data_IF_014989859091
#
_entry.id   IF_014989859091
#
_cell.length_a   1.000
_cell.length_b   1.000
_cell.length_c   1.000
_cell.angle_alpha   90.00
_cell.angle_beta   90.00
_cell.angle_gamma   90.00
#
_symmetry.space_group_name_H-M   'P 1'
#
loop_
_entity.id
_entity.type
_entity.pdbx_description
1 polymer ?
#
# COMPACT_ATOMS: atom_id res chain seq x y z
N UNK A 1 4.96 3.72 14.40
CA UNK A 1 4.70 5.13 14.71
C UNK A 1 5.03 5.85 13.83
N UNK A 2 3.45 7.14 13.12
CA UNK A 2 3.75 7.26 11.82
C UNK A 2 4.24 9.11 12.17
N UNK A 3 5.11 9.72 11.44
CA UNK A 3 5.67 11.18 11.09
C UNK A 3 4.90 11.40 10.57
N UNK A 4 4.63 12.82 11.24
CA UNK A 4 4.31 14.08 9.96
C UNK A 4 5.50 14.45 9.07
N UNK A 5 4.60 14.52 7.90
CA UNK A 5 5.33 14.94 6.49
C UNK A 5 5.29 16.57 6.46
N UNK A 6 5.18 17.24 7.66
CA UNK A 6 5.78 18.93 7.49
C UNK A 6 7.04 18.67 7.63
N UNK A 7 7.88 18.97 7.16
CA UNK A 7 9.25 19.06 7.08
C UNK A 7 10.07 19.91 8.44
N UNK A 8 9.11 21.08 8.31
CA UNK A 8 9.44 21.53 9.88
C UNK A 8 8.72 21.31 11.35
N UNK A 9 7.89 19.98 10.91
CA UNK A 9 7.55 19.46 12.20
C UNK A 9 7.91 17.92 12.46
N UNK A 10 8.21 17.03 11.76
CA UNK A 10 8.13 15.74 11.69
C UNK A 10 7.74 15.12 12.67
N UNK A 11 6.97 15.27 13.60
CA UNK A 11 6.62 14.90 15.09
C UNK A 11 6.35 13.36 14.54
N UNK A 12 6.43 12.26 15.84
CA UNK A 12 5.67 11.00 15.88
C UNK A 12 4.20 11.68 16.24
N UNK A 13 3.26 10.34 15.56
CA UNK A 13 2.21 10.22 15.53
C UNK A 13 1.52 8.43 16.29
N UNK A 14 0.64 8.54 16.67
CA UNK A 14 0.21 7.53 16.47
C UNK A 14 -0.48 6.99 15.16
N UNK A 15 -0.90 6.03 14.45
CA UNK A 15 -1.04 5.80 13.04
C UNK A 15 -2.47 5.65 13.40
N UNK A 16 -3.92 5.99 14.68
CA UNK A 16 -4.84 6.16 14.44
C UNK A 16 -5.25 7.79 13.76
N UNK A 17 -4.14 8.54 14.48
CA UNK A 17 -4.44 10.36 14.28
C UNK A 17 -4.54 10.25 12.80
N UNK A 18 -5.52 11.44 12.58
CA UNK A 18 -6.00 11.74 11.21
C UNK A 18 -4.91 13.04 11.10
N UNK A 19 -4.48 13.73 12.24
CA UNK A 19 -4.10 15.36 11.99
C UNK A 19 -2.89 14.87 13.15
N UNK A 20 -1.67 15.61 12.68
CA UNK A 20 -0.43 16.25 13.37
C UNK A 20 -0.83 16.64 15.03
N UNK A 21 -0.38 15.75 15.80
CA UNK A 21 -0.81 16.67 16.95
C UNK A 21 -0.08 17.85 17.50
N UNK A 22 1.02 17.69 17.11
CA UNK A 22 1.86 19.22 17.36
C UNK A 22 1.72 20.29 16.15
N UNK A 23 1.30 19.71 15.12
CA UNK A 23 1.22 21.27 14.31
C UNK A 23 -0.01 21.15 13.24
N UNK A 24 -1.06 20.27 13.50
CA UNK A 24 -2.32 19.86 13.01
C UNK A 24 -1.90 19.48 11.15
N UNK A 25 -0.63 19.49 11.21
CA UNK A 25 -1.04 18.97 9.43
C UNK A 25 -1.85 17.83 9.21
N UNK A 26 -1.83 17.27 7.75
CA UNK A 26 -2.39 16.01 7.94
C UNK A 26 -1.54 14.96 7.90
N UNK A 27 -2.32 13.69 8.45
CA UNK A 27 -1.17 12.54 8.41
C UNK A 27 -1.64 11.46 7.22
N UNK A 28 -1.19 12.11 6.26
CA UNK A 28 -1.60 10.49 4.97
C UNK A 28 -0.88 9.45 5.55
N UNK A 29 -1.97 8.41 5.20
CA UNK A 29 -1.35 6.54 5.25
C UNK A 29 -1.76 5.98 4.33
N UNK A 30 -0.05 5.83 3.56
CA UNK A 30 0.16 4.81 2.19
C UNK A 30 0.10 3.29 2.70
N UNK A 31 -0.58 2.53 2.88
CA UNK A 31 -0.72 0.98 2.96
C UNK A 31 -0.33 0.76 1.73
N UNK A 32 0.36 -0.18 1.36
CA UNK A 32 1.37 -0.50 0.55
C UNK A 32 1.45 -1.73 0.54
N UNK A 33 0.83 -2.65 -0.92
CA UNK A 33 0.53 -3.70 -1.49
C UNK A 33 2.51 -3.93 -1.79
N UNK A 34 3.16 -5.16 -1.20
CA UNK A 34 4.20 -5.96 -1.41
C UNK A 34 4.38 -7.06 -2.69
N UNK A 35 5.09 -6.67 -3.31
CA UNK A 35 5.33 -8.01 -4.32
C UNK A 35 6.85 -7.88 -4.55
N UNK A 36 7.35 -9.56 -4.84
CA UNK A 36 8.42 -9.91 -4.57
C UNK A 36 8.65 -11.29 -3.57
N UNK A 37 9.39 -12.26 -4.22
CA UNK A 37 9.97 -13.39 -3.11
C UNK A 37 9.92 -13.25 -2.05
N UNK A 38 10.61 -12.30 -1.49
CA UNK A 38 10.77 -11.66 -0.14
C UNK A 38 9.81 -10.75 0.70
N UNK A 39 8.41 -10.67 -0.47
CA UNK A 39 7.55 -10.11 0.23
C UNK A 39 6.45 -10.53 1.15
N UNK A 40 6.65 -12.27 1.29
CA UNK A 40 5.60 -12.92 2.15
C UNK A 40 6.55 -13.46 3.63
N UNK A 41 7.88 -13.52 3.25
CA UNK A 41 8.67 -13.54 4.46
C UNK A 41 8.90 -12.78 5.72
N UNK A 42 8.09 -11.48 5.62
CA UNK A 42 8.13 -10.32 6.64
C UNK A 42 6.57 -10.75 7.67
N UNK A 43 7.45 -10.42 8.53
CA UNK A 43 6.17 -10.74 10.27
C UNK A 43 5.64 -8.93 10.51
N UNK A 44 4.47 -9.12 11.18
CA UNK A 44 3.70 -7.74 11.25
C UNK A 44 5.25 -6.85 12.50
N UNK A 45 5.22 -6.02 12.32
CA UNK A 45 6.27 -5.02 13.01
C UNK A 45 7.58 -5.29 12.37
N UNK A 46 8.03 -6.03 11.79
CA UNK A 46 9.08 -5.89 10.61
C UNK A 46 9.16 -4.41 10.46
N UNK A 47 10.74 -3.59 9.92
CA UNK A 47 10.49 -1.92 9.95
C UNK A 47 11.68 -2.51 8.67
N UNK A 48 11.61 -1.66 7.08
CA UNK A 48 12.07 -1.75 6.09
C UNK A 48 12.84 -0.77 5.80
N UNK A 49 13.87 -0.38 5.93
CA UNK A 49 14.75 1.22 5.36
C UNK A 49 14.62 1.91 6.12
N UNK A 50 13.96 1.41 7.51
CA UNK A 50 13.88 2.69 8.56
C UNK A 50 12.05 3.24 8.02
N UNK A 51 11.37 2.78 6.87
CA UNK A 51 10.28 3.50 6.60
C UNK A 51 9.52 2.69 6.82
N UNK A 52 9.17 1.56 6.12
CA UNK A 52 8.38 0.66 6.06
C UNK A 52 7.88 -0.04 6.74
N UNK A 53 6.42 -0.25 7.73
CA UNK A 53 6.29 -0.38 8.97
C UNK A 53 5.75 -2.26 8.10
N UNK A 54 5.76 -3.20 8.32
CA UNK A 54 5.15 -4.60 7.80
C UNK A 54 3.90 -4.83 8.81
N UNK A 55 2.46 -4.65 8.16
CA UNK A 55 1.68 -4.53 9.18
C UNK A 55 0.96 -6.25 8.78
N UNK A 56 1.14 -6.65 7.67
CA UNK A 56 0.89 -8.19 7.56
C UNK A 56 1.92 -8.44 6.24
N UNK A 57 2.13 -9.86 6.02
CA UNK A 57 2.54 -10.42 5.29
C UNK A 57 1.67 -9.73 3.64
N UNK A 58 3.03 -8.89 2.86
CA UNK A 58 2.69 -7.95 1.87
C UNK A 58 2.11 -6.69 2.20
N UNK A 59 1.46 -6.81 3.28
CA UNK A 59 1.21 -5.44 3.43
C UNK A 59 2.04 -4.22 4.61
N UNK A 60 2.46 -3.03 3.88
CA UNK A 60 3.20 -2.43 4.42
C UNK A 60 2.94 -0.89 4.65
N UNK A 61 2.66 0.14 6.46
CA UNK A 61 2.61 1.23 6.24
C UNK A 61 3.81 2.28 5.91
N UNK A 62 3.77 2.91 4.88
CA UNK A 62 4.80 4.09 4.81
C UNK A 62 4.87 4.78 5.93
N UNK A 63 5.96 4.49 7.27
CA UNK A 63 5.65 5.32 8.56
C UNK A 63 6.18 6.81 8.62
N UNK A 64 6.62 7.51 7.34
CA UNK A 64 7.57 8.83 6.91
C UNK A 64 6.92 8.96 5.38
N UNK A 65 5.33 9.67 5.48
CA UNK A 65 5.20 9.91 4.34
C UNK A 65 5.54 11.46 3.42
N UNK A 66 6.19 11.78 4.92
CA UNK A 66 6.96 12.84 4.00
C UNK A 66 8.09 13.13 3.22
N UNK A 67 8.59 11.78 3.01
CA UNK A 67 10.35 11.27 2.43
C UNK A 67 9.40 11.49 0.60
N UNK A 68 9.95 11.81 0.08
CA UNK A 68 9.84 11.31 -1.62
C UNK A 68 9.96 9.68 -1.87
N UNK A 69 9.15 8.94 -2.32
CA UNK A 69 9.50 7.84 -2.65
C UNK A 69 10.45 7.72 -3.78
N UNK A 70 11.72 7.06 -3.25
CA UNK A 70 12.74 6.22 -4.85
C UNK A 70 12.49 5.82 -5.66
N UNK A 71 12.22 6.53 -6.67
CA UNK A 71 11.92 5.71 -8.01
C UNK A 71 13.45 4.80 -8.47
N UNK A 72 13.44 3.65 -7.76
CA UNK A 72 14.75 2.80 -8.15
C UNK A 72 14.66 2.09 -9.65
N UNK A 73 15.44 2.77 -10.65
CA UNK A 73 15.69 1.91 -12.16
C UNK A 73 16.84 1.52 -12.01
N UNK A 74 16.22 0.23 -12.92
CA UNK A 74 15.53 0.02 -13.40
C UNK A 74 14.33 -0.35 -12.85
N UNK A 75 12.81 -0.37 -13.27
CA UNK A 75 12.09 -1.15 -12.81
C UNK A 75 11.29 -2.85 -12.89
N UNK A 76 11.53 -3.24 -11.62
CA UNK A 76 11.72 -5.14 -12.18
C UNK A 76 10.35 -5.50 -13.66
N UNK A 77 10.95 -6.91 -13.71
CA UNK A 77 10.04 -6.98 -14.95
C UNK A 77 7.94 -7.02 -14.31
N UNK A 78 7.96 -7.55 -12.88
CA UNK A 78 6.88 -7.39 -12.48
C UNK A 78 6.13 -6.22 -12.09
N UNK A 79 6.87 -5.22 -12.24
CA UNK A 79 6.14 -3.83 -12.67
C UNK A 79 5.90 -3.48 -13.91
N UNK A 80 6.24 -3.81 -14.63
CA UNK A 80 5.93 -3.38 -16.07
C UNK A 80 4.56 -3.30 -16.71
N UNK A 81 4.01 -4.10 -15.82
CA UNK A 81 2.47 -4.26 -16.21
C UNK A 81 1.70 -2.88 -15.71
N UNK A 82 2.14 -2.64 -14.38
CA UNK A 82 1.54 -1.29 -13.88
C UNK A 82 2.40 -0.35 -14.31
N UNK A 83 2.93 -0.40 -14.92
CA UNK A 83 3.39 1.12 -15.54
C UNK A 83 2.67 1.31 -17.07
N UNK A 84 2.22 0.18 -17.61
CA UNK A 84 1.59 0.04 -19.16
C UNK A 84 0.23 0.57 -18.33
N UNK A 85 -0.44 0.42 -17.21
CA UNK A 85 -1.83 0.63 -16.75
C UNK A 85 -1.45 2.01 -15.85
N UNK A 86 -1.09 2.60 -15.95
CA UNK A 86 -0.72 4.05 -15.29
C UNK A 86 -1.59 4.90 -15.97
N UNK A 87 -2.44 4.64 -16.70
CA UNK A 87 -3.42 5.77 -17.21
C UNK A 87 -4.94 5.31 -16.26
N UNK A 88 -4.39 4.45 -16.08
CA UNK A 88 -5.79 3.84 -15.48
C UNK A 88 -6.05 3.82 -13.68
N UNK A 89 -4.79 4.73 -13.28
CA UNK A 89 -4.46 4.57 -11.68
C UNK A 89 -5.38 5.05 -11.20
N UNK A 90 -6.93 5.35 -11.25
CA UNK A 90 -8.16 5.67 -10.13
C UNK A 90 -8.44 3.78 -9.91
N UNK A 91 -7.92 2.77 -10.86
CA UNK A 91 -8.72 1.25 -10.82
C UNK A 91 -7.63 0.41 -10.57
N UNK A 92 -6.25 0.57 -10.74
CA UNK A 92 -5.11 0.19 -10.61
C UNK A 92 -4.14 0.56 -9.98
N UNK A 93 -3.56 -0.46 -9.03
CA UNK A 93 -2.19 -0.37 -8.16
C UNK A 93 -1.22 0.40 -8.88
N UNK A 94 -0.34 1.52 -8.36
CA UNK A 94 0.39 2.10 -8.83
C UNK A 94 1.73 1.74 -8.55
N UNK A 95 2.62 1.65 -9.15
CA UNK A 95 4.55 1.79 -8.62
C UNK A 95 4.88 2.61 -7.60
N UNK A 96 4.81 2.30 -6.05
CA UNK A 96 5.19 3.61 -5.55
C UNK A 96 6.61 3.77 -5.37
N UNK A 97 7.35 2.32 -4.70
CA UNK A 97 8.98 2.42 -4.43
C UNK A 97 9.21 1.22 -5.03
N UNK A 98 10.73 0.90 -5.34
CA UNK A 98 11.20 -0.79 -5.48
C UNK A 98 12.63 -0.19 -4.85
N UNK A 99 12.22 -1.63 -3.43
CA UNK A 99 13.18 -1.25 -2.73
C UNK A 99 14.14 -2.73 -2.75
N UNK A 100 15.31 -2.40 -3.12
CA UNK A 100 16.95 -3.26 -3.08
C UNK A 100 16.95 -4.04 -1.61
N UNK A 101 16.43 -5.37 -1.75
CA UNK A 101 16.91 -6.09 -0.18
C UNK A 101 18.65 -6.07 -0.76
N UNK A 102 19.04 -6.29 0.61
CA UNK A 102 20.66 -6.92 1.17
C UNK A 102 21.18 -8.00 0.32
N UNK A 103 20.03 -8.63 0.38
CA UNK A 103 20.35 -9.94 -0.88
C UNK A 103 20.45 -9.85 -2.01
N UNK A 104 20.31 -9.35 -2.71
CA UNK A 104 19.77 -8.51 -3.97
C UNK A 104 18.04 -8.82 -4.63
N UNK A 105 17.22 -9.47 -3.85
CA UNK A 105 15.94 -9.60 -3.82
C UNK A 105 15.76 -8.18 -4.19
N UNK A 106 14.52 -7.91 -4.95
CA UNK A 106 14.05 -6.69 -5.38
C UNK A 106 12.96 -7.04 -4.65
N UNK A 107 12.00 -5.79 -4.10
CA UNK A 107 10.32 -5.82 -3.22
C UNK A 107 9.95 -4.49 -3.95
N UNK A 108 8.88 -4.75 -4.66
CA UNK A 108 8.29 -3.76 -5.40
C UNK A 108 7.07 -3.41 -4.55
N UNK A 109 7.07 -2.44 -4.18
CA UNK A 109 5.73 -1.53 -3.78
C UNK A 109 4.82 -0.97 -4.57
N UNK A 110 3.44 -1.41 -3.93
CA UNK A 110 2.48 -1.06 -5.10
C UNK A 110 1.27 0.04 -3.54
N UNK A 111 1.12 1.46 -4.09
CA UNK A 111 0.02 1.98 -3.76
C UNK A 111 -1.11 2.08 -4.27
N UNK A 112 -2.19 2.40 -3.59
CA UNK A 112 -3.71 2.45 -3.96
C UNK A 112 -3.92 0.76 -4.63
N UNK A 113 -3.59 -0.03 -4.00
CA UNK A 113 -4.00 -1.31 -4.00
C UNK A 113 -4.94 -1.83 -2.78
N UNK A 114 -5.91 -2.77 -3.11
CA UNK A 114 -7.52 -3.34 -2.90
C UNK A 114 -7.22 -3.81 -1.33
N UNK A 115 -7.07 -2.73 -0.32
CA UNK A 115 -7.00 -2.71 0.42
C UNK A 115 -7.57 -2.68 1.71
N UNK A 116 -8.61 -2.88 2.66
CA UNK A 116 -9.32 -2.58 3.49
C UNK A 116 -8.39 -2.08 4.51
N UNK A 117 -8.88 -1.05 5.16
CA UNK A 117 -8.33 -0.63 6.01
C UNK A 117 -9.55 0.02 7.55
N UNK A 118 -9.68 -0.67 8.48
CA UNK A 118 -10.45 -0.34 9.21
C UNK A 118 -9.48 0.03 10.59
N UNK A 119 -9.80 1.46 10.83
CA UNK A 119 -9.58 2.09 12.68
C UNK A 119 -10.90 1.99 13.49
N UNK A 120 -10.29 1.32 14.24
CA UNK A 120 -11.26 1.87 15.55
C UNK A 120 -11.27 2.95 16.61
N UNK A 121 -12.46 3.54 16.57
CA UNK A 121 -12.35 5.29 17.23
C UNK A 121 -11.84 5.35 18.19
N UNK A 122 -11.73 4.57 19.36
CA UNK A 122 -11.37 4.31 20.52
C UNK A 122 -9.81 3.57 20.79
N UNK A 123 -9.56 4.00 20.24
CA UNK A 123 -7.38 3.86 20.44
C UNK A 123 -7.63 1.92 20.21
N UNK A 124 -8.48 1.51 19.51
CA UNK A 124 -7.98 0.32 18.89
C UNK A 124 -6.85 0.55 17.88
N UNK A 125 -6.31 -0.86 18.01
CA UNK A 125 -5.66 -1.08 16.88
C UNK A 125 -5.99 -0.92 15.33
N UNK A 126 -5.39 -0.07 14.47
CA UNK A 126 -5.63 -0.11 13.14
C UNK A 126 -5.25 -1.69 12.34
N UNK A 127 -6.55 -2.12 11.68
CA UNK A 127 -6.19 -3.50 11.52
C UNK A 127 -6.57 -3.13 9.60
N UNK A 128 -5.52 -4.10 9.02
CA UNK A 128 -5.31 -3.97 7.26
C UNK A 128 -5.44 -5.50 7.25
N UNK A 129 -6.50 -5.40 6.08
CA UNK A 129 -6.52 -6.75 4.66
C UNK A 129 -6.55 -6.35 3.59
N UNK A 130 -6.48 -7.22 3.19
CA UNK A 130 -6.79 -7.18 1.54
C UNK A 130 -8.55 -7.37 1.61
N UNK A 131 -8.68 -6.78 0.28
CA UNK A 131 -10.39 -7.00 -0.16
C UNK A 131 -10.68 -8.44 -0.17
N UNK A 132 -11.85 -9.00 -0.37
CA UNK A 132 -11.85 -10.20 -0.97
C UNK A 132 -11.62 -10.03 -2.33
N UNK A 133 -10.86 -11.76 -2.79
CA UNK A 133 -10.78 -11.76 -4.26
C UNK A 133 -12.11 -11.77 -5.10
N UNK A 134 -12.13 -11.56 -6.21
CA UNK A 134 -13.06 -11.92 -7.33
C UNK A 134 -13.73 -13.44 -7.06
N UNK A 135 -13.01 -14.54 -6.90
CA UNK A 135 -13.65 -15.57 -6.50
C UNK A 135 -14.24 -15.75 -5.64
N UNK A 136 -13.81 -15.35 -4.71
CA UNK A 136 -14.50 -15.27 -3.18
C UNK A 136 -15.95 -14.83 -3.38
N UNK A 137 -16.23 -13.59 -4.17
CA UNK A 137 -17.34 -12.59 -4.14
C UNK A 137 -18.11 -13.41 -5.98
N UNK A 138 -17.38 -13.62 -6.38
CA UNK A 138 -18.28 -14.09 -7.83
C UNK A 138 -19.56 -15.00 -7.35
N UNK A 139 -19.51 -15.62 -6.54
CA UNK A 139 -20.84 -16.35 -6.80
C UNK A 139 -21.76 -15.69 -5.87
N UNK A 140 -21.74 -14.92 -4.85
CA UNK A 140 -22.33 -14.17 -4.14
C UNK A 140 -22.79 -12.35 -5.17
N UNK A 141 -21.74 -12.33 -6.14
CA UNK A 141 -22.21 -11.17 -6.78
C UNK A 141 -23.35 -11.45 -7.66
N UNK A 142 -24.22 -10.05 -8.16
CA UNK A 142 -25.58 -10.27 -8.82
C UNK A 142 -24.97 -10.12 -10.57
N UNK A 143 -25.99 -10.56 -11.07
CA UNK A 143 -25.43 -10.46 -12.69
C UNK A 143 -24.59 -9.55 -13.38
N UNK A 144 -25.17 -8.53 -12.92
CA UNK A 144 -25.03 -6.94 -13.34
C UNK A 144 -23.67 -6.73 -12.77
N UNK A 145 -23.12 -7.03 -11.73
CA UNK A 145 -22.22 -6.54 -10.82
C UNK A 145 -20.96 -7.61 -11.41
N UNK A 146 -21.37 -9.00 -11.85
CA UNK A 146 -20.01 -9.76 -12.09
C UNK A 146 -20.16 -9.72 -13.82
N UNK A 147 -21.04 -8.79 -14.57
CA UNK A 147 -20.97 -8.41 -15.72
C UNK A 147 -20.03 -7.32 -15.96
N UNK A 148 -19.95 -5.87 -14.85
CA UNK A 148 -19.82 -5.00 -14.92
C UNK A 148 -17.80 -5.24 -14.40
N UNK A 149 -17.78 -6.53 -13.30
CA UNK A 149 -16.44 -6.66 -13.40
C UNK A 149 -15.63 -6.89 -14.84
N UNK A 150 -16.61 -8.21 -15.64
CA UNK A 150 -15.61 -8.66 -17.01
C UNK A 150 -15.76 -7.86 -17.56
N UNK A 151 -16.21 -6.63 -17.96
CA UNK A 151 -16.35 -5.01 -18.84
C UNK A 151 -14.74 -4.75 -17.97
N UNK A 152 -14.42 -4.35 -16.85
CA UNK A 152 -13.03 -3.71 -16.31
C UNK A 152 -12.11 -4.91 -16.85
N UNK A 153 -12.41 -5.95 -16.53
CA UNK A 153 -10.80 -6.59 -17.06
C UNK A 153 -10.84 -6.60 -18.03
N UNK A 154 -11.65 -6.95 -19.23
CA UNK A 154 -11.50 -6.52 -20.60
C UNK A 154 -10.80 -5.42 -21.33
N UNK A 155 -11.38 -3.96 -19.96
CA UNK A 155 -10.02 -2.50 -20.80
C UNK A 155 -8.93 -2.75 -20.48
N UNK A 156 -8.03 -3.82 -19.23
CA UNK A 156 -7.23 -3.28 -18.80
C UNK A 156 -6.37 -4.47 -19.77
N UNK A 157 -6.68 -4.76 -20.78
CA UNK A 157 -6.40 -5.73 -22.05
C UNK A 157 -6.43 -4.68 -23.13
#
# INVERSE_FOLDING_TARGET
>A
MLYCPNYNCQAANAETHRFCQKCRTPLPKHYLWAMGEVALTYQPGDLIDDRFLCKRPQIFLNTKPGLVPVQAMPVPDVGVPYLHLSPYQLHVPQIYEVLSGTSGASLLLLDQAAIQVAAWVDGGEVTVEPLPTLEEEWQQASALRQLNWLWQLAQLW
#
